data_IF_239158891310
#
_entry.id   IF_239158891310
#
_cell.length_a   1.000
_cell.length_b   1.000
_cell.length_c   1.000
_cell.angle_alpha   90.00
_cell.angle_beta   90.00
_cell.angle_gamma   90.00
#
_symmetry.space_group_name_H-M   'P 1'
#
loop_
_entity.id
_entity.type
_entity.pdbx_description
1 polymer ?
#
# COMPACT_ATOMS: atom_id res chain seq x y z
N UNK A 1 2.44 6.77 15.69
CA UNK A 1 2.90 6.13 16.69
C UNK A 1 2.38 4.61 16.32
N UNK A 2 2.61 3.69 16.62
CA UNK A 2 2.00 1.96 16.16
C UNK A 2 0.61 2.19 16.66
N UNK A 3 -0.12 2.18 16.90
CA UNK A 3 -1.32 1.54 17.45
C UNK A 3 -1.50 -0.07 17.65
N UNK A 4 -1.83 -0.46 18.55
CA UNK A 4 -2.46 -2.03 18.93
C UNK A 4 -3.89 -2.22 18.70
N UNK A 5 -4.28 -2.70 17.91
CA UNK A 5 -5.55 -3.25 17.59
C UNK A 5 -6.23 -4.81 17.44
N UNK A 6 -7.30 -4.79 18.06
CA UNK A 6 -7.88 -6.73 17.31
C UNK A 6 -9.40 -6.43 16.27
N UNK A 7 -9.41 -4.95 15.75
CA UNK A 7 -10.31 -5.23 14.88
C UNK A 7 -10.26 -3.84 14.20
N UNK A 8 -10.39 -3.83 12.98
CA UNK A 8 -10.50 -3.00 12.19
C UNK A 8 -11.29 -1.55 12.66
N UNK A 9 -12.12 -1.74 13.48
CA UNK A 9 -13.10 -0.26 13.98
C UNK A 9 -12.02 0.20 15.35
N UNK A 10 -11.00 0.03 15.69
CA UNK A 10 -10.10 0.30 16.94
C UNK A 10 -9.53 1.01 16.17
N UNK A 11 -9.00 1.41 14.45
CA UNK A 11 -8.17 1.79 13.55
C UNK A 11 -8.64 3.66 13.59
N UNK A 12 -7.84 4.56 13.80
CA UNK A 12 -8.09 5.34 13.38
C UNK A 12 -8.39 6.15 11.69
N UNK A 13 -9.56 6.57 11.39
CA UNK A 13 -9.93 7.42 10.00
C UNK A 13 -9.56 5.83 8.56
N UNK A 14 -8.87 5.92 7.76
CA UNK A 14 -8.63 4.66 6.90
C UNK A 14 -7.87 3.73 7.22
N UNK A 15 -7.56 3.26 8.52
CA UNK A 15 -6.67 2.49 8.81
C UNK A 15 -7.22 1.03 9.23
N UNK A 16 -6.65 0.10 8.86
CA UNK A 16 -7.59 -1.68 9.38
C UNK A 16 -6.58 -2.61 10.12
N UNK A 17 -7.14 -3.31 10.83
CA UNK A 17 -5.78 -3.75 11.38
C UNK A 17 -5.52 -4.91 10.92
N UNK A 18 -4.43 -4.77 10.95
CA UNK A 18 -3.67 -6.20 10.04
C UNK A 18 -2.74 -6.96 11.02
N UNK A 19 -2.18 -8.05 10.56
CA UNK A 19 -1.20 -8.96 11.09
C UNK A 19 -0.13 -8.48 10.42
N UNK A 20 0.94 -7.47 10.84
CA UNK A 20 2.43 -7.47 10.62
C UNK A 20 3.15 -8.21 10.72
N UNK A 21 3.48 -9.68 9.89
CA UNK A 21 4.21 -10.36 10.13
C UNK A 21 5.43 -10.25 10.00
N UNK A 22 5.86 -9.02 11.08
CA UNK A 22 7.81 -9.18 11.26
C UNK A 22 8.16 -10.16 12.30
N UNK A 23 9.08 -11.17 12.17
CA UNK A 23 10.17 -12.17 12.89
C UNK A 23 9.81 -12.16 14.16
N UNK A 24 9.48 -13.50 14.56
CA UNK A 24 9.97 -14.12 15.60
C UNK A 24 9.32 -13.83 17.01
N UNK A 25 8.14 -12.99 17.33
CA UNK A 25 7.58 -12.59 18.38
C UNK A 25 6.45 -12.63 18.78
N UNK A 26 5.23 -14.08 17.88
CA UNK A 26 4.34 -13.83 17.87
C UNK A 26 3.18 -12.68 17.00
N UNK A 27 1.74 -13.00 16.91
CA UNK A 27 1.45 -12.45 15.76
C UNK A 27 0.73 -11.19 16.33
N UNK A 28 1.44 -9.88 16.77
CA UNK A 28 1.08 -8.58 16.67
C UNK A 28 0.26 -7.70 16.09
N UNK A 29 -0.84 -7.53 16.24
CA UNK A 29 -1.73 -6.89 15.19
C UNK A 29 -1.82 -5.07 14.80
N UNK A 30 -2.10 -4.98 14.30
CA UNK A 30 -1.16 -3.12 14.32
C UNK A 30 -2.11 -2.89 13.67
N UNK A 31 -3.04 -1.10 13.64
CA UNK A 31 -3.70 -0.18 12.52
C UNK A 31 -2.68 -0.17 11.36
N UNK A 32 -2.54 -0.24 10.35
CA UNK A 32 -2.62 0.04 8.95
C UNK A 32 -3.04 0.59 7.89
N UNK A 33 -2.70 1.56 7.35
CA UNK A 33 -3.09 1.72 5.92
C UNK A 33 -3.31 0.50 4.92
N UNK A 34 -4.66 0.02 4.84
CA UNK A 34 -5.12 -1.33 3.69
C UNK A 34 -4.95 -0.82 2.19
N UNK A 35 -3.48 -1.70 1.80
CA UNK A 35 -3.31 -1.60 0.31
C UNK A 35 -4.09 -2.12 -0.49
N UNK A 36 -4.36 -1.24 -2.03
CA UNK A 36 -5.79 -2.05 -2.79
C UNK A 36 -5.21 -3.16 -3.29
N UNK A 37 -5.55 -3.78 -3.39
CA UNK A 37 -5.57 -4.99 -4.21
C UNK A 37 -5.07 -4.87 -5.84
N UNK A 38 -4.58 -5.91 -6.23
CA UNK A 38 -3.39 -5.44 -7.30
C UNK A 38 -1.86 -5.26 -7.07
N UNK A 39 -0.97 -5.43 -8.08
CA UNK A 39 0.44 -5.15 -7.85
C UNK A 39 0.74 -3.70 -8.64
N UNK A 40 2.25 -3.26 -8.12
CA UNK A 40 2.26 -2.36 -8.92
C UNK A 40 2.49 -3.14 -10.16
N UNK A 41 2.95 -2.13 -11.38
CA UNK A 41 3.28 -2.70 -12.76
C UNK A 41 4.65 -2.76 -12.68
N UNK A 42 5.57 -3.48 -13.61
CA UNK A 42 6.80 -3.70 -13.38
C UNK A 42 7.39 -2.01 -14.14
N UNK A 43 8.43 -1.40 -13.28
CA UNK A 43 9.56 -0.34 -14.15
C UNK A 43 10.40 -0.89 -14.52
N UNK A 44 10.40 -0.02 -16.33
CA UNK A 44 11.10 -0.48 -17.12
C UNK A 44 12.60 0.85 -17.37
N UNK A 45 12.02 1.96 -16.99
CA UNK A 45 12.97 2.87 -16.80
C UNK A 45 12.59 3.87 -16.46
N UNK A 46 13.29 5.11 -15.72
CA UNK A 46 13.02 6.38 -14.67
C UNK A 46 11.67 7.07 -15.39
N UNK A 47 10.80 6.53 -14.90
CA UNK A 47 8.89 7.71 -14.81
C UNK A 47 9.38 9.46 -14.60
N UNK A 48 8.61 9.96 -14.58
CA UNK A 48 8.50 11.25 -14.50
C UNK A 48 8.58 11.45 -13.08
N UNK A 49 9.57 12.70 -12.75
CA UNK A 49 10.04 12.54 -11.38
C UNK A 49 8.98 13.45 -10.23
N UNK A 50 7.89 12.82 -10.26
CA UNK A 50 6.88 13.32 -9.48
C UNK A 50 6.03 12.38 -8.73
N UNK A 51 5.69 13.37 -7.25
CA UNK A 51 5.36 12.24 -6.36
C UNK A 51 3.48 12.91 -6.14
N UNK A 52 2.63 12.41 -6.92
CA UNK A 52 1.52 12.36 -7.23
C UNK A 52 0.69 12.10 -6.21
N UNK A 53 1.45 10.78 -5.11
CA UNK A 53 0.51 10.27 -4.05
C UNK A 53 1.21 9.93 -3.17
N UNK A 54 0.89 9.11 -1.96
CA UNK A 54 1.69 8.74 -0.81
C UNK A 54 1.12 7.83 -0.77
N UNK A 55 -0.06 7.16 -1.13
CA UNK A 55 -0.21 5.63 -0.48
C UNK A 55 -1.77 5.44 -1.58
N UNK A 56 -2.09 4.42 -1.32
CA UNK A 56 -3.37 3.63 -2.69
C UNK A 56 -4.36 4.37 -2.29
N UNK A 57 -4.86 4.84 -1.04
CA UNK A 57 -6.16 5.72 -1.09
C UNK A 57 -6.31 7.45 -1.61
N UNK A 58 -5.16 8.23 -1.93
CA UNK A 58 -4.75 9.05 -2.51
C UNK A 58 -5.14 9.10 -3.87
N UNK A 59 -5.39 7.48 -4.77
CA UNK A 59 -5.82 7.71 -5.56
C UNK A 59 -7.27 7.33 -6.20
N UNK A 60 -7.74 7.77 -6.97
CA UNK A 60 -9.08 7.45 -7.39
C UNK A 60 -9.13 6.16 -7.48
N UNK A 61 -10.31 5.86 -7.90
CA UNK A 61 -11.31 4.60 -9.09
C UNK A 61 -10.33 3.12 -9.06
N UNK A 62 -9.60 2.59 -7.42
CA UNK A 62 -8.74 1.72 -7.32
C UNK A 62 -7.37 1.52 -8.09
N UNK A 63 -7.33 3.12 -8.41
CA UNK A 63 -5.61 3.33 -9.01
C UNK A 63 -4.86 2.72 -7.72
N UNK A 64 -3.58 2.24 -7.91
CA UNK A 64 -2.83 2.21 -6.65
C UNK A 64 -1.69 3.13 -6.63
N UNK A 65 -1.48 3.46 -5.50
CA UNK A 65 -0.28 4.55 -5.91
C UNK A 65 1.55 3.60 -5.25
N UNK A 66 2.54 3.89 -6.82
CA UNK A 66 3.33 2.70 -7.19
C UNK A 66 4.28 3.60 -7.69
N UNK A 67 5.86 3.54 -6.93
CA UNK A 67 6.94 4.15 -7.34
C UNK A 67 6.99 3.51 -9.20
N UNK A 68 7.47 4.71 -9.98
CA UNK A 68 7.35 4.53 -11.09
C UNK A 68 9.56 4.94 -11.82
N UNK A 69 10.11 4.54 -10.84
CA UNK A 69 11.51 4.60 -10.73
C UNK A 69 12.37 5.96 -10.46
N UNK A 70 11.48 7.27 -10.47
CA UNK A 70 11.60 8.41 -9.68
C UNK A 70 10.90 8.69 -9.00
N UNK A 71 9.66 8.64 -8.97
CA UNK A 71 8.44 9.45 -8.21
C UNK A 71 7.15 8.41 -7.88
N UNK A 72 6.36 8.89 -7.05
CA UNK A 72 5.27 8.03 -6.64
C UNK A 72 3.45 8.78 -7.89
N UNK A 73 3.16 7.52 -8.18
CA UNK A 73 2.27 7.65 -9.57
C UNK A 73 0.89 7.15 -9.10
N UNK A 74 0.04 7.52 -9.27
CA UNK A 74 -1.36 6.40 -9.47
C UNK A 74 -1.37 5.69 -10.75
N UNK A 75 -1.61 4.72 -10.65
CA UNK A 75 -1.58 3.76 -11.82
C UNK A 75 -2.46 2.41 -12.05
N UNK A 76 -2.83 2.20 -12.99
CA UNK A 76 -3.91 0.86 -12.48
C UNK A 76 -3.11 -0.33 -12.12
N UNK A 77 -3.60 -0.82 -11.29
CA UNK A 77 -2.56 -2.20 -10.64
C UNK A 77 -2.60 -2.65 -12.10
N UNK A 78 -1.11 -3.48 -11.97
CA UNK A 78 -0.41 -4.59 -12.78
C UNK A 78 -1.69 -5.68 -12.93
N UNK A 79 -2.11 -6.78 -13.30
CA UNK A 79 -2.01 -8.07 -13.73
C UNK A 79 -0.75 -8.88 -13.89
N UNK A 80 -0.06 -8.70 -12.40
CA UNK A 80 1.39 -9.89 -12.78
C UNK A 80 1.36 -11.12 -14.11
N UNK A 81 1.89 -10.54 -14.81
CA UNK A 81 2.23 -12.04 -16.07
C UNK A 81 3.15 -12.86 -14.94
N UNK A 82 2.26 -13.72 -14.21
CA UNK A 82 3.24 -14.90 -13.92
C UNK A 82 3.63 -15.30 -15.56
N UNK A 83 5.42 -16.29 -15.82
CA UNK A 83 5.73 -16.86 -16.60
C UNK A 83 6.54 -17.21 -16.02
#
# INVERSE_FOLDING_TARGET
>A
MRHWCRYDYECPGIEKCCSHGYGGYGQKFFCTIPEKPGRCPYVTGPGICIDQCSNDFDCPYGLKCCFNGCGTVCTHPGYGKTY
#
